data_IF_382798105048
#
_entry.id   IF_382798105048
#
_cell.length_a   1.000
_cell.length_b   1.000
_cell.length_c   1.000
_cell.angle_alpha   90.00
_cell.angle_beta   90.00
_cell.angle_gamma   90.00
#
_symmetry.space_group_name_H-M   'P 1'
#
loop_
_entity.id
_entity.type
_entity.pdbx_description
1 polymer ?
#
# COMPACT_ATOMS: atom_id res chain seq x y z
N UNK A 1 -6.11 -5.81 -12.49
CA UNK A 1 -4.81 -5.56 -12.57
C UNK A 1 -4.97 -3.95 -12.53
N UNK A 2 -4.44 -2.74 -12.81
CA UNK A 2 -4.11 -1.40 -12.81
C UNK A 2 -3.07 -2.13 -14.09
N UNK A 3 -3.12 -1.36 -15.45
CA UNK A 3 -2.29 -1.55 -16.25
C UNK A 3 -1.52 -0.04 -16.31
N UNK A 4 -2.04 1.29 -15.83
CA UNK A 4 -1.65 2.70 -15.97
C UNK A 4 -2.53 3.11 -15.26
N UNK A 5 -1.62 4.45 -15.08
CA UNK A 5 -2.28 5.27 -14.46
C UNK A 5 -1.59 6.71 -14.61
N UNK A 6 -2.75 7.82 -14.85
CA UNK A 6 -2.29 9.41 -14.94
C UNK A 6 -3.00 10.28 -13.47
N UNK A 7 -2.12 11.11 -13.22
CA UNK A 7 -2.76 12.56 -12.28
C UNK A 7 -1.86 13.37 -13.02
N UNK A 8 -2.67 14.70 -12.88
CA UNK A 8 -2.44 15.51 -13.08
C UNK A 8 -2.92 16.33 -12.01
N UNK A 9 -2.08 17.81 -11.42
CA UNK A 9 -2.68 18.71 -10.03
C UNK A 9 -2.88 17.99 -9.00
N UNK A 10 -2.47 16.84 -8.68
CA UNK A 10 -2.52 16.14 -7.33
C UNK A 10 -1.56 16.44 -6.16
N UNK A 11 -2.39 17.09 -5.26
CA UNK A 11 -1.08 17.28 -4.31
C UNK A 11 -0.30 18.12 -4.28
N UNK A 12 0.71 18.18 -4.07
CA UNK A 12 2.55 18.29 -4.76
C UNK A 12 2.82 18.28 -6.26
N UNK A 13 2.21 17.13 -6.71
CA UNK A 13 2.63 16.79 -8.17
C UNK A 13 2.06 17.55 -9.30
N UNK A 14 2.66 17.76 -10.22
CA UNK A 14 1.46 18.48 -11.34
C UNK A 14 1.50 17.39 -12.44
N UNK A 15 2.45 16.28 -12.50
CA UNK A 15 1.75 15.50 -13.38
C UNK A 15 2.48 14.13 -13.15
N UNK A 16 1.72 13.18 -13.32
CA UNK A 16 2.88 12.05 -13.12
C UNK A 16 1.85 10.92 -14.11
N UNK A 17 2.56 10.14 -14.63
CA UNK A 17 1.87 8.93 -15.87
C UNK A 17 2.99 8.09 -15.88
N UNK A 18 2.08 6.82 -15.47
CA UNK A 18 2.90 5.37 -15.19
C UNK A 18 2.18 4.77 -15.78
N UNK A 19 2.93 4.04 -16.80
CA UNK A 19 2.09 2.30 -17.65
C UNK A 19 3.11 1.57 -17.09
N UNK A 20 2.37 0.48 -17.70
CA UNK A 20 3.18 -0.75 -18.06
C UNK A 20 3.71 -1.47 -16.44
N UNK A 21 2.34 -1.33 -15.65
CA UNK A 21 2.27 -1.63 -14.15
C UNK A 21 2.66 -3.53 -14.22
N UNK A 22 3.35 -3.87 -13.06
CA UNK A 22 3.53 -5.37 -12.83
C UNK A 22 3.16 -5.54 -11.78
N UNK A 23 3.04 -6.78 -11.26
CA UNK A 23 3.02 -7.77 -10.63
C UNK A 23 3.30 -6.69 -9.01
N UNK A 24 4.53 -5.88 -8.84
CA UNK A 24 5.09 -5.25 -7.97
C UNK A 24 5.78 -4.37 -8.62
N UNK A 25 5.33 -3.17 -7.87
CA UNK A 25 5.52 -1.97 -8.51
C UNK A 25 6.14 -0.77 -7.32
N UNK A 26 6.81 -0.11 -7.44
CA UNK A 26 7.93 0.44 -6.36
C UNK A 26 8.07 2.34 -6.61
N UNK A 27 7.31 3.02 -5.39
CA UNK A 27 7.35 4.40 -5.53
C UNK A 27 9.06 4.43 -4.59
N UNK A 28 9.86 4.98 -5.41
CA UNK A 28 10.85 5.42 -4.42
C UNK A 28 11.08 7.08 -4.39
N UNK A 29 11.65 7.86 -3.17
CA UNK A 29 11.53 9.09 -3.20
C UNK A 29 11.92 9.45 -1.75
N UNK A 30 12.42 10.84 -1.56
CA UNK A 30 12.42 11.19 -0.31
C UNK A 30 11.12 11.61 0.41
N UNK A 31 11.30 11.95 2.18
CA UNK A 31 9.83 12.22 2.83
C UNK A 31 9.40 13.80 2.37
N UNK A 32 7.91 13.25 1.86
CA UNK A 32 7.24 14.63 1.54
C UNK A 32 7.74 14.26 -0.05
N UNK A 33 7.66 13.35 -0.72
CA UNK A 33 7.63 13.66 -1.85
C UNK A 33 6.20 13.14 -3.05
N UNK A 34 5.47 12.87 -1.82
CA UNK A 34 4.05 12.31 -2.00
C UNK A 34 4.00 10.54 -2.36
N UNK A 35 4.80 10.08 -2.54
CA UNK A 35 4.92 8.48 -1.79
C UNK A 35 3.50 7.95 -2.24
N UNK A 36 3.15 8.50 -0.68
CA UNK A 36 1.68 7.60 0.19
C UNK A 36 0.53 8.30 -0.21
N UNK A 37 0.70 9.76 -0.86
CA UNK A 37 -0.39 10.01 -1.00
C UNK A 37 -1.25 9.81 -2.65
N UNK A 38 0.25 9.70 -3.62
CA UNK A 38 -0.21 8.46 -4.64
C UNK A 38 -0.76 6.96 -4.23
N UNK A 39 -0.18 6.31 -3.76
CA UNK A 39 -0.84 5.01 -3.28
C UNK A 39 -2.19 5.47 -2.87
N UNK A 40 -2.39 6.64 -1.93
CA UNK A 40 -3.79 6.37 -1.27
C UNK A 40 -4.70 6.89 -2.44
N UNK A 41 -4.41 7.77 -3.15
CA UNK A 41 -5.36 8.24 -4.77
C UNK A 41 -6.06 7.15 -5.17
N UNK A 42 -4.60 5.92 -5.53
CA UNK A 42 -5.01 4.75 -6.64
C UNK A 42 -5.89 3.99 -5.60
N UNK A 43 -5.39 3.40 -3.81
CA UNK A 43 -6.22 3.15 -3.32
C UNK A 43 -8.16 3.47 -2.93
N UNK A 44 -8.23 4.44 -2.86
CA UNK A 44 -9.25 5.77 -2.84
C UNK A 44 -10.67 4.98 -4.21
N UNK A 45 -9.56 5.34 -5.25
CA UNK A 45 -10.21 4.90 -6.42
C UNK A 45 -10.33 3.61 -6.71
N UNK A 46 -9.72 2.53 -6.12
CA UNK A 46 -9.96 0.96 -6.03
C UNK A 46 -11.20 0.66 -5.42
N UNK A 47 -11.25 1.33 -4.22
CA UNK A 47 -11.96 0.95 -3.00
C UNK A 47 -13.42 1.84 -3.10
N UNK A 48 -13.41 2.63 -3.79
CA UNK A 48 -14.63 3.08 -4.05
C UNK A 48 -15.14 1.99 -5.75
N UNK A 49 -14.59 1.37 -6.29
CA UNK A 49 -14.95 0.69 -7.41
C UNK A 49 -15.74 -0.74 -7.14
N UNK A 50 -14.54 -0.93 -5.94
CA UNK A 50 -14.97 -2.25 -5.40
C UNK A 50 -16.45 -2.03 -4.16
N UNK A 51 -17.05 -1.06 -3.38
CA UNK A 51 -18.08 -0.90 -3.55
C UNK A 51 -19.27 -0.56 -3.99
N UNK A 52 -18.85 0.16 -5.54
CA UNK A 52 -20.16 0.19 -6.61
C UNK A 52 -21.13 -0.68 -6.40
N UNK A 53 -22.28 -0.87 -6.25
CA UNK A 53 -23.28 -2.09 -6.79
C UNK A 53 -22.99 -3.64 -5.46
N UNK A 54 -22.33 -3.16 -4.32
CA UNK A 54 -22.18 -4.18 -3.96
C UNK A 54 -22.84 -4.09 -2.44
N UNK A 55 -23.82 -5.51 -2.67
CA UNK A 55 -24.48 -5.67 -1.28
C UNK A 55 -25.92 -4.53 -1.51
N UNK A 56 -25.90 -3.57 -0.72
CA UNK A 56 -27.23 -2.53 -0.27
C UNK A 56 -26.39 -1.25 -0.45
N UNK A 57 -25.21 -1.35 -1.33
CA UNK A 57 -24.72 0.65 -1.97
C UNK A 57 -25.98 0.77 -2.81
N UNK A 58 -26.49 1.72 -2.98
CA UNK A 58 -27.28 2.03 -3.84
C UNK A 58 -26.72 3.91 -4.45
N UNK A 59 -25.67 4.49 -3.67
CA UNK A 59 -25.09 5.47 -3.68
C UNK A 59 -24.60 5.78 -5.60
N UNK A 60 -24.92 6.65 -6.40
CA UNK A 60 -23.81 6.37 -7.22
C UNK A 60 -22.38 6.17 -6.99
N UNK A 61 -21.47 5.68 -8.21
CA UNK A 61 -19.84 6.23 -8.19
C UNK A 61 -19.74 7.59 -7.58
N UNK A 62 -19.73 8.36 -8.02
CA UNK A 62 -19.01 9.36 -7.95
C UNK A 62 -19.46 10.07 -6.56
N UNK A 63 -20.71 9.52 -5.64
CA UNK A 63 -20.54 9.65 -4.18
C UNK A 63 -19.82 9.08 -3.45
N UNK A 64 -20.03 7.52 -3.70
CA UNK A 64 -18.83 7.05 -3.13
C UNK A 64 -17.60 6.92 -3.62
N UNK A 65 -17.27 8.07 -4.60
CA UNK A 65 -15.47 7.81 -4.82
C UNK A 65 -15.14 9.45 -3.96
N UNK A 66 -16.04 10.04 -4.10
CA UNK A 66 -16.27 11.27 -3.34
C UNK A 66 -15.80 11.56 -1.70
N UNK A 67 -16.78 10.75 -1.15
CA UNK A 67 -16.62 10.21 0.52
C UNK A 67 -15.50 9.48 0.87
N UNK A 68 -14.77 8.30 -0.67
CA UNK A 68 -13.60 7.74 -0.01
C UNK A 68 -12.65 9.25 -0.21
N UNK A 69 -12.46 9.52 -0.81
CA UNK A 69 -11.82 11.07 -1.52
C UNK A 69 -11.69 11.71 0.39
N UNK A 70 -12.68 11.80 0.50
CA UNK A 70 -13.14 12.62 1.64
C UNK A 70 -12.64 12.31 3.26
N UNK A 71 -12.61 11.02 3.30
CA UNK A 71 -12.37 9.95 4.63
C UNK A 71 -10.70 9.83 4.38
N UNK A 72 -10.02 9.69 3.42
CA UNK A 72 -8.74 8.71 2.96
C UNK A 72 -7.89 9.85 3.12
N UNK A 73 -7.75 10.75 2.52
CA UNK A 73 -6.94 12.50 3.00
C UNK A 73 -7.59 13.21 4.03
N UNK A 74 -8.75 13.34 4.47
CA UNK A 74 -9.86 14.15 5.62
C UNK A 74 -9.20 15.20 5.90
N UNK A 75 -9.73 15.49 4.51
CA UNK A 75 -9.71 17.28 3.86
C UNK A 75 -11.25 17.38 4.02
N UNK A 76 -11.37 18.80 4.72
CA UNK A 76 -12.77 19.70 4.40
C UNK A 76 -13.39 19.96 3.32
N UNK A 77 -12.65 19.71 2.20
CA UNK A 77 -13.38 19.81 1.29
C UNK A 77 -12.28 19.30 0.07
N UNK A 78 -13.01 18.81 -0.89
CA UNK A 78 -12.14 17.85 -1.91
C UNK A 78 -11.14 18.70 -2.58
N UNK A 79 -11.64 20.06 -3.13
CA UNK A 79 -10.80 20.93 -3.56
C UNK A 79 -8.99 20.71 -3.06
N UNK A 80 -9.36 20.78 -1.80
CA UNK A 80 -7.35 20.50 -1.31
C UNK A 80 -6.41 19.82 -2.04
N UNK A 81 -6.80 18.57 -2.03
CA UNK A 81 -6.45 17.47 -3.13
C UNK A 81 -5.99 18.67 -4.01
N UNK A 82 -6.38 19.28 -5.34
CA UNK A 82 -5.64 20.27 -6.12
C UNK A 82 -4.52 21.00 -5.67
N UNK A 83 -3.37 20.52 -6.65
CA UNK A 83 -2.03 21.61 -6.14
C UNK A 83 -2.45 22.84 -6.27
N UNK A 84 -1.75 23.33 -5.47
CA UNK A 84 -2.06 24.65 -4.80
C UNK A 84 -1.85 25.72 -5.75
N UNK A 85 -0.99 25.23 -6.53
CA UNK A 85 0.09 26.40 -7.81
C UNK A 85 -0.65 26.05 -9.24
N UNK A 86 -1.44 25.21 -9.22
CA UNK A 86 -2.09 24.87 -10.45
C UNK A 86 -3.58 25.98 -11.01
N UNK A 87 -3.49 26.27 -11.95
CA UNK A 87 -4.77 26.77 -12.69
C UNK A 87 -5.54 26.08 -12.72
N UNK A 88 -5.40 24.49 -13.52
CA UNK A 88 -5.87 23.71 -14.14
C UNK A 88 -6.73 23.26 -13.20
N UNK A 89 -8.19 22.41 -13.43
CA UNK A 89 -8.32 21.09 -12.49
C UNK A 89 -7.76 19.58 -12.05
N UNK A 90 -7.67 19.13 -10.97
CA UNK A 90 -6.97 18.06 -10.78
C UNK A 90 -7.74 16.96 -11.75
N UNK A 91 -6.77 16.23 -12.81
CA UNK A 91 -7.32 14.89 -13.39
C UNK A 91 -6.98 13.91 -12.76
N UNK A 92 -7.37 12.56 -12.59
CA UNK A 92 -7.29 11.44 -12.60
C UNK A 92 -7.92 10.34 -13.64
N UNK A 93 -6.81 9.64 -14.04
CA UNK A 93 -7.12 8.27 -14.83
C UNK A 93 -6.27 7.28 -14.15
N UNK A 94 -7.03 6.45 -14.07
CA UNK A 94 -6.75 4.85 -14.47
C UNK A 94 -7.28 3.94 -14.85
N UNK A 95 -6.40 2.58 -15.22
CA UNK A 95 -6.85 1.62 -16.40
C UNK A 95 -7.11 0.44 -15.87
N UNK A 96 -7.81 -0.44 -15.20
CA UNK A 96 -8.12 -1.50 -14.45
C UNK A 96 -8.72 -2.45 -15.10
N UNK A 97 -8.04 -3.63 -15.27
CA UNK A 97 -8.75 -4.49 -16.27
C UNK A 97 -9.27 -4.16 -17.44
N UNK A 98 -8.62 -3.40 -17.67
CA UNK A 98 -9.30 -3.40 -19.51
C UNK A 98 -10.21 -1.94 -18.96
N UNK A 99 -10.30 -1.54 -18.18
CA UNK A 99 -11.65 -0.67 -18.30
C UNK A 99 -11.07 0.82 -17.37
N UNK A 100 -11.49 1.98 -17.91
CA UNK A 100 -11.11 3.54 -17.51
C UNK A 100 -11.96 3.55 -16.41
N UNK A 101 -11.43 4.31 -15.41
CA UNK A 101 -12.08 5.45 -14.61
C UNK A 101 -11.00 6.99 -14.90
N UNK A 102 -11.76 7.86 -15.17
CA UNK A 102 -11.65 8.93 -15.60
C UNK A 102 -12.75 10.20 -14.34
N UNK A 103 -11.64 11.11 -13.76
CA UNK A 103 -12.32 11.72 -13.22
C UNK A 103 -11.47 13.19 -12.83
N UNK A 104 -12.46 14.86 -12.74
CA UNK A 104 -11.84 15.77 -12.70
C UNK A 104 -12.21 16.43 -11.55
N UNK A 105 -11.81 17.32 -10.74
CA UNK A 105 -12.68 18.83 -10.22
C UNK A 105 -11.25 19.72 -9.85
N UNK A 106 -11.99 20.64 -9.62
CA UNK A 106 -10.90 22.18 -9.22
C UNK A 106 -10.74 22.03 -7.79
N UNK A 107 -10.07 23.23 -7.31
CA UNK A 107 -9.59 23.92 -6.26
C UNK A 107 -11.29 24.41 -4.98
N UNK A 108 -12.69 24.48 -5.80
CA UNK A 108 -13.28 24.50 -5.47
C UNK A 108 -14.37 24.00 -4.84
N UNK A 109 -14.12 22.54 -5.19
CA UNK A 109 -14.92 21.80 -5.45
C UNK A 109 -14.89 21.19 -3.76
N UNK A 110 -16.17 21.30 -3.35
CA UNK A 110 -16.51 20.78 -1.86
C UNK A 110 -16.37 19.35 -1.85
N UNK A 111 -17.55 18.69 -2.10
CA UNK A 111 -18.10 16.93 -1.50
C UNK A 111 -18.79 16.87 -2.73
N UNK A 112 -18.71 17.15 -4.38
CA UNK A 112 -19.22 16.38 -5.08
C UNK A 112 -18.42 16.42 -6.18
N UNK A 113 -17.79 15.44 -7.05
CA UNK A 113 -17.82 15.14 -8.13
C UNK A 113 -18.08 15.21 -9.49
N UNK A 114 -18.60 16.03 -10.24
CA UNK A 114 -19.29 15.97 -11.47
C UNK A 114 -18.73 15.46 -12.48
N UNK A 115 -17.75 15.45 -13.06
CA UNK A 115 -17.22 15.24 -14.33
C UNK A 115 -16.14 14.16 -13.64
N UNK A 116 -17.08 12.49 -14.15
CA UNK A 116 -16.90 11.21 -13.57
C UNK A 116 -17.09 10.29 -15.12
N UNK A 117 -16.06 9.47 -15.77
CA UNK A 117 -16.39 8.57 -16.87
C UNK A 117 -15.95 7.18 -16.06
N UNK A 118 -16.85 6.20 -16.41
CA UNK A 118 -16.42 5.17 -16.30
C UNK A 118 -16.63 3.64 -17.56
N UNK A 119 -15.46 3.30 -17.90
CA UNK A 119 -15.57 2.39 -19.34
C UNK A 119 -16.27 1.02 -18.66
N UNK A 120 -17.31 0.92 -17.36
CA UNK A 120 -18.05 0.03 -17.36
C UNK A 120 -18.75 -0.57 -16.09
N UNK A 121 -19.77 -0.86 -16.40
CA UNK A 121 -21.33 -0.65 -15.33
C UNK A 121 -20.90 -1.67 -14.48
N UNK A 122 -19.74 -3.00 -14.34
CA UNK A 122 -20.33 -4.24 -13.89
C UNK A 122 -19.58 -3.95 -12.59
N UNK A 123 -19.93 -4.81 -11.24
CA UNK A 123 -18.97 -4.67 -10.26
C UNK A 123 -17.36 -5.37 -9.77
N UNK A 124 -17.04 -4.56 -9.32
CA UNK A 124 -15.42 -4.96 -9.28
C UNK A 124 -15.53 -6.01 -8.10
N UNK A 125 -14.67 -7.33 -8.61
CA UNK A 125 -14.71 -8.61 -7.55
C UNK A 125 -13.27 -8.67 -6.99
N UNK A 126 -12.48 -7.62 -7.11
CA UNK A 126 -11.23 -7.81 -6.35
C UNK A 126 -10.92 -7.03 -5.22
N UNK A 127 -10.51 -7.58 -4.21
CA UNK A 127 -10.20 -7.58 -2.91
C UNK A 127 -9.15 -5.92 -3.18
N UNK A 128 -9.31 -4.58 -2.41
CA UNK A 128 -8.19 -3.97 -2.55
C UNK A 128 -8.19 -3.45 -0.91
N UNK A 129 -6.55 -3.45 -0.48
CA UNK A 129 -6.36 -2.88 0.85
C UNK A 129 -5.16 -2.51 0.82
N UNK A 130 -4.96 -1.49 2.05
CA UNK A 130 -3.71 -0.43 2.26
C UNK A 130 -3.51 -0.89 3.07
N UNK A 131 -2.19 -1.21 3.28
CA UNK A 131 -1.25 -1.86 4.91
C UNK A 131 -0.61 0.11 5.28
N UNK A 132 -1.05 0.69 5.97
CA UNK A 132 0.26 1.87 6.86
C UNK A 132 1.82 1.77 7.09
N UNK A 133 2.21 2.50 7.07
CA UNK A 133 3.32 2.47 7.51
C UNK A 133 3.26 2.15 9.36
N UNK A 134 2.44 2.71 10.14
CA UNK A 134 1.86 2.46 11.30
C UNK A 134 1.20 1.09 11.61
N UNK A 135 1.28 0.20 12.45
CA UNK A 135 0.84 -0.95 12.84
C UNK A 135 -0.66 -0.79 13.35
N UNK A 136 -1.72 -1.27 12.95
CA UNK A 136 -3.06 -1.14 13.49
C UNK A 136 -3.74 -2.09 14.67
N UNK A 137 -3.36 -3.68 14.90
CA UNK A 137 -2.84 -4.45 15.76
C UNK A 137 -3.95 -3.97 17.13
N UNK A 138 -2.89 -3.15 17.70
CA UNK A 138 -2.65 -2.24 19.10
C UNK A 138 -4.09 -1.66 18.92
N UNK A 139 -4.14 -0.79 17.83
CA UNK A 139 -5.02 0.79 17.87
C UNK A 139 -6.59 0.28 17.19
N UNK A 140 -6.75 -1.37 17.06
CA UNK A 140 -7.84 -1.55 16.57
C UNK A 140 -9.08 -1.40 16.92
N UNK A 141 -9.59 -1.18 18.51
CA UNK A 141 -10.56 -1.16 18.66
C UNK A 141 -10.87 0.81 18.88
N UNK A 142 -9.78 1.13 19.01
CA UNK A 142 -10.02 2.72 18.74
C UNK A 142 -10.09 3.55 17.82
N UNK A 143 -9.38 2.68 16.83
CA UNK A 143 -9.92 2.93 15.29
C UNK A 143 -11.43 2.44 14.81
N UNK A 144 -11.99 1.34 15.61
CA UNK A 144 -13.28 1.02 14.73
C UNK A 144 -14.25 2.20 16.08
N UNK A 145 -14.08 2.37 17.11
CA UNK A 145 -14.52 3.23 17.90
C UNK A 145 -14.71 4.46 17.31
N UNK A 146 -13.54 5.32 16.89
CA UNK A 146 -13.32 7.06 16.51
C UNK A 146 -14.05 6.76 14.93
N UNK A 147 -13.81 5.79 14.18
CA UNK A 147 -14.58 5.61 12.97
C UNK A 147 -16.16 5.72 12.80
N UNK A 148 -16.61 4.52 13.54
CA UNK A 148 -17.85 3.84 13.24
C UNK A 148 -18.61 4.52 14.32
N UNK A 149 -18.18 5.19 15.19
CA UNK A 149 -19.00 5.39 16.52
C UNK A 149 -19.02 7.24 16.30
N UNK A 150 -18.19 7.44 16.46
CA UNK A 150 -17.82 9.18 16.97
C UNK A 150 -17.55 9.23 15.41
N UNK A 151 -17.22 9.19 14.68
CA UNK A 151 -17.10 10.06 12.80
C UNK A 151 -16.26 10.87 13.61
N UNK A 152 -14.81 10.70 14.09
CA UNK A 152 -13.97 11.56 14.08
C UNK A 152 -12.88 11.41 13.28
N UNK A 153 -11.73 12.63 12.87
CA UNK A 153 -10.62 12.44 11.93
C UNK A 153 -9.84 11.89 13.21
N UNK A 154 -8.41 11.21 12.10
CA UNK A 154 -7.21 10.75 13.02
C UNK A 154 -7.23 9.66 12.59
N UNK A 155 -7.93 8.68 12.08
CA UNK A 155 -7.69 7.64 11.40
C UNK A 155 -8.67 7.76 10.50
N UNK A 156 -7.98 7.80 9.18
CA UNK A 156 -8.21 7.45 7.99
C UNK A 156 -9.03 6.32 7.49
N UNK A 157 -9.35 6.36 6.27
CA UNK A 157 -10.29 4.96 5.53
C UNK A 157 -9.20 3.82 5.37
N UNK A 158 -7.75 3.91 5.19
CA UNK A 158 -6.82 3.46 5.27
C UNK A 158 -6.59 2.31 6.35
N UNK A 159 -6.89 3.10 7.53
CA UNK A 159 -6.94 2.17 8.82
C UNK A 159 -8.28 1.56 8.97
N UNK A 160 -9.43 1.83 8.93
CA UNK A 160 -11.01 1.52 9.31
C UNK A 160 -10.57 0.35 7.88
N UNK A 161 -10.73 0.52 6.77
CA UNK A 161 -10.99 -0.66 6.08
C UNK A 161 -9.68 -1.64 6.53
N UNK A 162 -8.56 -1.57 7.09
CA UNK A 162 -7.32 -2.57 7.49
C UNK A 162 -7.86 -3.46 8.76
N UNK A 163 -8.26 -2.49 9.61
CA UNK A 163 -9.18 -2.77 11.08
C UNK A 163 -10.29 -3.52 10.74
N UNK A 164 -11.44 -3.42 9.97
CA UNK A 164 -12.54 -4.39 9.28
C UNK A 164 -11.96 -5.61 8.58
N UNK A 165 -11.16 -5.55 7.80
CA UNK A 165 -10.60 -7.07 7.07
C UNK A 165 -9.90 -7.51 8.20
N UNK A 166 -8.90 -7.04 9.05
CA UNK A 166 -8.34 -7.73 10.35
C UNK A 166 -9.37 -8.89 11.17
N UNK A 167 -10.90 -7.60 11.45
CA UNK A 167 -12.07 -8.27 12.20
C UNK A 167 -12.69 -9.96 11.83
N UNK A 168 -12.12 -10.35 10.30
CA UNK A 168 -12.69 -11.23 9.59
C UNK A 168 -12.27 -12.25 10.05
N UNK A 169 -12.87 -13.04 10.83
CA UNK A 169 -12.55 -14.78 11.28
C UNK A 169 -11.33 -15.22 10.52
N UNK A 170 -10.52 -16.06 10.80
CA UNK A 170 -9.70 -17.15 10.18
C UNK A 170 -10.58 -18.23 9.48
N UNK A 171 -10.60 -18.37 7.70
CA UNK A 171 -11.06 -19.25 7.46
C UNK A 171 -10.78 -20.83 7.28
N UNK A 172 -11.83 -21.70 7.77
CA UNK A 172 -11.46 -22.93 7.82
C UNK A 172 -11.38 -23.57 6.52
N UNK A 173 -10.39 -24.45 6.40
CA UNK A 173 -10.54 -25.20 4.83
C UNK A 173 -9.53 -25.10 4.46
N UNK A 174 -9.15 -25.52 2.94
CA UNK A 174 -7.41 -25.40 1.90
C UNK A 174 -7.79 -24.16 1.41
N UNK A 175 -6.55 -23.43 2.21
CA UNK A 175 -6.19 -22.54 1.14
C UNK A 175 -5.80 -22.69 -0.38
N UNK A 176 -5.25 -21.96 -1.07
CA UNK A 176 -4.96 -22.54 -2.13
C UNK A 176 -2.99 -22.35 -1.68
N UNK A 177 -2.28 -23.05 -2.70
CA UNK A 177 -1.04 -23.64 -2.08
C UNK A 177 -0.48 -22.69 -1.52
N UNK A 178 0.31 -22.13 -2.45
CA UNK A 178 0.79 -20.66 -2.85
C UNK A 178 0.51 -20.06 -1.21
N UNK A 179 -0.78 -19.18 -1.13
CA UNK A 179 -0.95 -18.77 -0.10
C UNK A 179 -0.65 -19.65 1.45
N UNK A 180 -1.29 -20.54 1.39
CA UNK A 180 -0.74 -21.49 2.66
C UNK A 180 0.63 -21.59 2.68
N UNK A 181 1.53 -21.50 1.72
CA UNK A 181 3.04 -21.70 1.57
C UNK A 181 3.59 -20.20 2.63
N UNK A 182 3.20 -19.28 1.77
CA UNK A 182 3.19 -18.02 2.25
C UNK A 182 3.11 -17.52 3.66
N UNK A 183 1.92 -18.04 4.43
CA UNK A 183 1.79 -18.09 5.93
C UNK A 183 2.49 -18.99 6.86
N UNK A 184 3.11 -20.26 5.85
CA UNK A 184 4.18 -20.75 6.66
C UNK A 184 5.59 -20.29 6.31
N UNK A 185 5.96 -19.19 5.42
CA UNK A 185 6.82 -18.10 5.52
C UNK A 185 6.61 -17.16 6.32
N UNK A 186 5.74 -16.69 6.69
CA UNK A 186 5.94 -15.90 8.08
C UNK A 186 5.58 -16.13 9.23
N UNK A 187 5.20 -17.58 9.29
CA UNK A 187 5.17 -18.33 10.88
C UNK A 187 6.71 -18.93 10.90
N UNK A 188 7.52 -19.17 10.11
CA UNK A 188 8.41 -19.02 10.73
C UNK A 188 9.51 -17.79 11.05
N UNK A 189 9.19 -16.54 10.14
CA UNK A 189 9.79 -15.39 10.77
C UNK A 189 9.10 -14.85 11.91
N UNK A 190 7.97 -15.29 12.47
CA UNK A 190 6.83 -14.64 13.32
C UNK A 190 7.46 -15.29 14.72
N UNK A 191 7.55 -16.82 14.91
CA UNK A 191 7.22 -17.82 15.81
C UNK A 191 6.03 -18.26 16.52
N UNK A 192 4.97 -17.26 15.55
CA UNK A 192 3.44 -17.89 15.95
C UNK A 192 3.16 -16.92 15.09
N UNK A 193 1.57 -16.68 16.07
CA UNK A 193 0.47 -15.33 15.01
C UNK A 193 -0.11 -15.04 15.68
N UNK A 194 -0.69 -13.62 15.81
CA UNK A 194 -1.80 -13.08 16.46
C UNK A 194 -3.25 -13.81 16.22
N UNK A 195 -4.12 -13.50 17.36
CA UNK A 195 -5.34 -13.83 17.45
C UNK A 195 -6.12 -13.06 18.45
N UNK A 196 -7.21 -12.88 18.00
CA UNK A 196 -8.32 -11.94 18.38
C UNK A 196 -9.17 -12.73 19.53
N UNK A 197 -9.25 -12.49 20.53
CA UNK A 197 -9.65 -12.86 21.73
C UNK A 197 -11.43 -12.34 21.91
N UNK A 198 -12.49 -12.48 21.25
CA UNK A 198 -14.08 -11.99 21.39
C UNK A 198 -14.68 -11.77 22.41
N UNK A 199 -13.96 -12.46 23.25
CA UNK A 199 -14.62 -12.19 24.68
C UNK A 199 -14.06 -11.28 25.35
N UNK A 200 -12.90 -10.29 25.55
CA UNK A 200 -11.76 -9.51 26.20
C UNK A 200 -12.03 -8.60 24.57
N UNK A 201 -12.33 -8.82 23.53
CA UNK A 201 -12.22 -7.52 22.44
C UNK A 201 -10.97 -7.04 22.17
N UNK A 202 -9.98 -8.13 22.46
CA UNK A 202 -8.54 -7.72 22.11
C UNK A 202 -7.58 -8.89 21.50
N UNK A 203 -6.70 -8.35 20.72
CA UNK A 203 -5.70 -9.01 20.00
C UNK A 203 -4.85 -9.35 21.18
N UNK A 204 -4.22 -10.84 21.22
CA UNK A 204 -2.98 -11.09 21.65
C UNK A 204 -2.09 -12.15 20.30
N UNK A 205 -0.82 -12.45 20.94
CA UNK A 205 0.26 -12.91 20.21
C UNK A 205 0.31 -14.49 20.68
N UNK A 206 0.01 -15.54 20.27
CA UNK A 206 -0.27 -16.92 19.97
C UNK A 206 1.59 -17.38 19.69
N UNK A 207 2.29 -17.50 20.45
CA UNK A 207 3.69 -18.32 19.99
C UNK A 207 3.27 -20.12 19.66
N UNK A 208 4.17 -20.41 18.68
CA UNK A 208 4.43 -21.89 18.63
C UNK A 208 4.43 -22.83 19.67
N UNK A 209 4.70 -22.44 20.85
CA UNK A 209 4.60 -23.42 22.31
C UNK A 209 3.49 -23.15 22.96
N UNK A 210 2.78 -22.61 22.69
CA UNK A 210 1.12 -21.96 22.85
C UNK A 210 1.58 -20.94 24.18
N UNK A 211 2.34 -20.21 24.13
CA UNK A 211 2.85 -19.01 25.45
C UNK A 211 1.99 -18.06 24.45
N UNK A 212 1.03 -17.10 25.48
CA UNK A 212 0.33 -16.22 24.95
C UNK A 212 1.00 -14.67 25.51
N UNK A 213 0.90 -13.89 24.36
CA UNK A 213 1.69 -12.37 24.54
C UNK A 213 0.39 -11.13 24.45
N UNK A 214 0.67 -10.39 25.26
CA UNK A 214 -0.18 -8.92 25.01
C UNK A 214 0.69 -8.36 23.80
N UNK A 215 -0.15 -7.99 23.04
CA UNK A 215 0.33 -7.11 21.89
C UNK A 215 1.51 -5.91 21.98
N UNK A 216 0.87 -5.69 23.70
CA UNK A 216 2.36 -4.35 24.26
C UNK A 216 3.60 -4.61 24.22
N UNK A 217 3.97 -6.27 24.39
CA UNK A 217 5.86 -6.40 24.41
C UNK A 217 5.67 -7.14 23.15
N UNK A 218 5.09 -7.12 22.33
CA UNK A 218 5.94 -7.19 20.67
C UNK A 218 5.93 -5.66 19.99
N UNK A 219 7.19 -6.01 19.53
CA UNK A 219 7.88 -5.18 18.35
C UNK A 219 6.81 -4.43 17.01
N UNK A 220 6.81 -3.77 16.97
CA UNK A 220 5.97 -2.93 15.84
C UNK A 220 6.40 -3.87 14.47
N UNK A 221 7.44 -4.78 14.65
CA UNK A 221 7.58 -5.25 12.97
C UNK A 221 7.35 -6.60 13.27
N UNK A 222 6.92 -7.31 13.85
CA UNK A 222 6.01 -8.41 14.69
C UNK A 222 4.49 -8.26 14.21
N UNK A 223 4.19 -7.24 14.70
CA UNK A 223 2.90 -6.84 14.61
C UNK A 223 2.45 -6.29 13.16
N UNK A 224 3.49 -5.99 12.36
CA UNK A 224 3.22 -5.71 10.88
C UNK A 224 2.99 -6.74 10.67
N UNK A 225 4.08 -8.07 10.47
CA UNK A 225 4.02 -8.99 9.75
C UNK A 225 3.00 -9.77 10.11
N UNK A 226 2.31 -10.13 11.12
CA UNK A 226 1.30 -10.59 11.93
C UNK A 226 0.11 -9.93 11.12
N UNK A 227 -0.31 -9.23 11.11
CA UNK A 227 -0.92 -8.01 9.98
C UNK A 227 -1.57 -8.92 8.63
N UNK A 228 -0.16 -9.63 7.87
CA UNK A 228 -0.04 -10.06 6.67
C UNK A 228 -0.54 -11.66 7.25
N UNK A 229 -0.17 -11.95 7.92
CA UNK A 229 -0.88 -13.47 8.51
C UNK A 229 -2.33 -13.70 8.67
N UNK A 230 -2.67 -12.45 9.48
CA UNK A 230 -3.78 -12.81 9.48
C UNK A 230 -4.86 -12.41 8.04
N UNK A 231 -4.81 -11.65 7.02
CA UNK A 231 -5.45 -11.08 6.29
C UNK A 231 -5.17 -12.32 5.24
N UNK A 232 -4.15 -13.35 4.96
CA UNK A 232 -3.68 -14.69 4.62
C UNK A 232 -4.99 -15.48 5.05
N UNK A 233 -4.97 -15.99 6.26
CA UNK A 233 -5.56 -16.40 7.25
C UNK A 233 -7.19 -16.47 7.18
N UNK A 234 -7.22 -15.14 7.37
CA UNK A 234 -9.16 -15.02 6.73
C UNK A 234 -9.26 -14.71 5.29
N UNK A 235 -8.29 -14.68 4.65
CA UNK A 235 -8.63 -15.02 2.87
C UNK A 235 -9.22 -13.72 2.64
N UNK A 236 -8.94 -12.73 3.24
CA UNK A 236 -8.55 -11.69 2.68
C UNK A 236 -8.38 -11.11 1.31
N UNK A 237 -7.12 -11.41 1.58
CA UNK A 237 -5.95 -11.61 0.44
C UNK A 237 -6.24 -12.95 -0.23
N UNK A 238 -6.14 -12.90 -1.50
CA UNK A 238 -6.41 -13.18 -2.35
C UNK A 238 -5.20 -13.24 -3.70
N UNK A 239 -5.22 -14.35 -4.76
CA UNK A 239 -4.59 -14.26 -6.26
C UNK A 239 -5.21 -13.42 -7.16
N UNK A 240 -4.98 -12.08 -6.98
CA UNK A 240 -5.98 -11.20 -7.53
C UNK A 240 -6.49 -9.83 -6.76
N UNK A 241 -6.12 -9.96 -5.86
CA UNK A 241 -5.95 -8.50 -4.74
C UNK A 241 -5.15 -8.00 -5.19
N UNK A 242 -5.47 -6.46 -4.78
CA UNK A 242 -4.70 -5.35 -5.08
C UNK A 242 -3.87 -4.61 -3.92
N UNK A 243 -2.61 -4.48 -3.32
CA UNK A 243 -2.28 -4.52 -1.79
C UNK A 243 -1.48 -3.68 -2.26
N UNK A 244 -1.63 -2.04 -1.28
CA UNK A 244 -1.08 -1.00 -1.25
C UNK A 244 -0.38 -1.34 0.34
N UNK A 245 1.08 -0.98 0.31
CA UNK A 245 1.80 -1.03 1.12
C UNK A 245 2.73 0.35 1.80
N UNK A 246 2.39 1.02 2.35
CA UNK A 246 3.40 2.18 2.73
C UNK A 246 4.50 1.32 3.27
N UNK A 247 5.63 1.86 3.42
CA UNK A 247 7.03 1.90 4.33
C UNK A 247 7.05 0.15 4.55
N UNK A 248 7.00 -0.87 3.89
CA UNK A 248 7.00 -2.23 4.40
C UNK A 248 8.44 -2.30 5.12
N UNK A 249 9.55 -1.95 5.02
CA UNK A 249 10.21 -1.82 6.10
C UNK A 249 10.29 -0.96 7.53
N UNK A 250 9.31 -0.45 7.90
CA UNK A 250 9.16 0.01 8.85
C UNK A 250 9.13 -0.76 10.14
N UNK A 251 10.28 -0.34 11.19
CA UNK A 251 10.53 -1.43 12.20
C UNK A 251 10.76 -2.77 11.78
N UNK A 252 11.28 -3.49 11.11
CA UNK A 252 11.68 -4.28 10.75
C UNK A 252 13.40 -4.70 10.81
N UNK A 253 13.60 -5.75 11.44
CA UNK A 253 15.37 -6.12 10.69
C UNK A 253 15.50 -6.27 9.60
N UNK A 254 16.92 -5.78 9.00
CA UNK A 254 16.89 -6.09 7.90
C UNK A 254 16.86 -7.80 7.02
N UNK A 255 17.14 -8.49 7.72
CA UNK A 255 16.86 -9.87 7.56
C UNK A 255 15.06 -10.31 7.38
N UNK A 256 14.28 -9.65 8.05
CA UNK A 256 12.82 -9.64 7.92
C UNK A 256 12.55 -9.05 7.08
N UNK A 257 13.19 -7.79 6.33
CA UNK A 257 12.86 -7.03 5.13
C UNK A 257 12.99 -8.13 4.06
N UNK A 258 14.11 -8.61 3.91
CA UNK A 258 14.54 -9.62 2.82
C UNK A 258 13.97 -10.75 2.62
N UNK A 259 13.42 -11.49 3.86
CA UNK A 259 12.14 -12.10 3.98
C UNK A 259 11.06 -12.13 3.39
N UNK A 260 10.54 -10.68 3.68
CA UNK A 260 9.34 -10.09 3.64
C UNK A 260 9.13 -9.88 2.25
N UNK A 261 9.80 -9.17 1.37
CA UNK A 261 10.47 -8.95 0.24
C UNK A 261 10.44 -10.26 -0.62
N UNK A 262 10.99 -11.87 -0.85
CA UNK A 262 10.42 -12.57 -0.87
C UNK A 262 9.32 -13.38 -0.88
N UNK A 263 8.68 -13.34 0.06
CA UNK A 263 7.08 -13.39 -0.09
C UNK A 263 6.36 -12.67 -0.61
N UNK A 264 6.33 -11.61 -0.72
CA UNK A 264 5.71 -10.51 -1.81
C UNK A 264 6.21 -10.60 -2.77
N UNK A 265 7.17 -10.94 -3.28
CA UNK A 265 7.17 -11.23 -4.85
C UNK A 265 6.42 -12.82 -4.82
N UNK A 266 7.05 -13.96 -4.21
CA UNK A 266 6.12 -15.04 -4.33
C UNK A 266 4.68 -14.72 -4.20
N UNK A 267 3.64 -13.86 -3.67
CA UNK A 267 2.68 -13.67 -3.78
C UNK A 267 2.11 -12.96 -5.14
N UNK A 268 2.84 -11.93 -5.47
CA UNK A 268 3.02 -11.32 -6.80
C UNK A 268 3.10 -12.10 -7.84
N UNK A 269 4.14 -13.12 -8.08
CA UNK A 269 4.00 -14.30 -9.42
C UNK A 269 2.90 -15.00 -9.18
N UNK A 270 2.80 -14.99 -8.27
CA UNK A 270 0.74 -15.92 -8.04
C UNK A 270 -0.61 -15.04 -8.37
N UNK A 271 0.10 -13.72 -9.13
CA UNK A 271 -1.88 -12.79 -9.40
C UNK A 271 -1.87 -11.71 -8.77
N UNK A 272 -1.52 -11.81 -7.44
CA UNK A 272 -1.47 -10.49 -6.15
C UNK A 272 -0.51 -9.39 -7.33
N UNK A 273 -1.39 -8.00 -7.33
CA UNK A 273 -0.62 -6.61 -7.59
C UNK A 273 -0.17 -5.93 -6.16
N UNK A 274 0.86 -5.83 -6.42
CA UNK A 274 1.91 -5.01 -5.32
C UNK A 274 2.26 -3.42 -5.52
N UNK A 275 1.16 -2.68 -4.85
CA UNK A 275 2.43 -1.21 -5.08
C UNK A 275 2.65 -1.06 -3.25
N UNK A 276 4.43 -0.33 -3.52
CA UNK A 276 4.91 0.17 -2.25
C UNK A 276 5.52 1.06 -2.12
N UNK A 277 5.36 1.92 -1.36
CA UNK A 277 6.37 3.22 -1.08
C UNK A 277 7.48 3.21 -0.25
N UNK A 278 8.68 3.36 -0.49
CA UNK A 278 9.40 3.11 0.13
C UNK A 278 11.27 4.54 0.17
N UNK A 279 11.14 4.21 1.25
CA UNK A 279 13.08 4.78 1.33
C UNK A 279 14.08 4.47 1.40
N UNK A 280 13.81 2.78 1.55
CA UNK A 280 14.64 1.75 2.25
C UNK A 280 15.63 1.66 1.36
N UNK A 281 16.85 1.49 1.49
CA UNK A 281 18.06 0.98 0.52
C UNK A 281 17.97 -0.37 0.84
N UNK A 282 18.19 -1.30 1.84
CA UNK A 282 17.63 -2.53 2.13
C UNK A 282 16.10 -3.12 0.93
N UNK A 283 14.94 -2.45 0.74
CA UNK A 283 13.83 -3.03 0.14
C UNK A 283 14.19 -2.69 -0.97
N UNK A 284 15.26 -1.14 -1.69
CA UNK A 284 15.36 -1.20 -3.26
C UNK A 284 16.25 -2.26 -3.33
N UNK A 285 17.59 -2.84 -2.73
CA UNK A 285 18.43 -3.75 -2.84
C UNK A 285 18.02 -5.20 -3.06
N UNK A 286 16.78 -5.42 -2.12
CA UNK A 286 16.62 -6.76 -2.16
C UNK A 286 15.61 -6.68 -3.37
N UNK A 287 14.81 -6.13 -3.71
CA UNK A 287 13.88 -6.23 -5.08
C UNK A 287 14.57 -6.02 -6.32
N UNK A 288 15.72 -5.60 -6.30
CA UNK A 288 17.02 -5.40 -7.44
C UNK A 288 17.31 -6.67 -7.88
N UNK A 289 17.50 -7.28 -7.15
CA UNK A 289 18.34 -8.40 -6.90
C UNK A 289 17.18 -9.71 -7.35
N UNK A 290 16.04 -9.75 -6.23
CA UNK A 290 14.67 -10.71 -6.80
C UNK A 290 14.69 -10.47 -8.41
N UNK A 291 14.57 -9.10 -8.84
CA UNK A 291 13.83 -8.49 -10.45
C UNK A 291 14.98 -9.35 -11.04
N UNK A 292 16.44 -9.52 -10.76
CA UNK A 292 17.65 -9.77 -11.92
C UNK A 292 17.67 -11.33 -11.66
N UNK A 293 17.58 -11.94 -10.77
CA UNK A 293 17.57 -13.57 -10.26
C UNK A 293 16.63 -14.01 -11.01
N UNK A 294 15.60 -13.25 -10.72
CA UNK A 294 14.05 -14.40 -11.69
C UNK A 294 13.77 -13.95 -12.85
N UNK A 295 14.53 -12.60 -13.66
CA UNK A 295 13.98 -12.10 -14.67
C UNK A 295 12.55 -11.54 -14.68
N UNK A 296 12.54 -11.07 -13.27
CA UNK A 296 10.82 -10.46 -12.93
C UNK A 296 10.34 -9.42 -12.95
N UNK A 297 10.15 -8.53 -13.85
CA UNK A 297 9.48 -7.08 -14.32
C UNK A 297 9.58 -6.50 -13.33
N UNK A 298 10.11 -5.93 -12.24
CA UNK A 298 9.66 -4.47 -10.81
C UNK A 298 9.76 -2.88 -11.62
N UNK A 299 8.83 -3.00 -12.25
CA UNK A 299 8.85 -0.96 -12.49
C UNK A 299 9.02 -0.04 -11.26
N UNK A 300 10.03 0.87 -11.07
CA UNK A 300 9.77 1.20 -9.96
C UNK A 300 9.69 3.34 -10.89
N UNK A 301 8.66 4.06 -9.86
CA UNK A 301 8.46 5.07 -10.28
C UNK A 301 9.46 6.24 -9.14
N UNK A 302 10.41 6.59 -9.60
CA UNK A 302 11.16 7.62 -8.68
C UNK A 302 10.31 9.04 -8.37
N UNK A 303 10.42 9.33 -7.72
CA UNK A 303 9.71 10.68 -7.33
C UNK A 303 11.03 12.02 -6.76
N UNK A 304 12.22 11.80 -6.58
CA UNK A 304 12.89 12.46 -6.60
C UNK A 304 13.22 13.43 -7.80
N UNK A 305 13.29 14.51 -7.68
CA UNK A 305 13.79 15.70 -8.41
C UNK A 305 15.03 15.77 -8.95
N UNK A 306 14.94 14.75 -10.65
CA UNK A 306 16.27 14.92 -11.40
C UNK A 306 16.34 16.33 -11.85
N UNK A 307 17.53 16.67 -12.28
CA UNK A 307 17.65 17.93 -12.63
C UNK A 307 16.79 18.82 -13.65
N UNK A 308 15.66 17.80 -13.87
CA UNK A 308 14.72 18.72 -14.65
C UNK A 308 13.20 18.61 -13.81
N UNK A 309 13.19 17.86 -12.65
CA UNK A 309 12.03 17.94 -11.53
C UNK A 309 11.43 16.59 -12.10
N UNK A 310 11.36 16.46 -13.12
CA UNK A 310 10.46 14.97 -13.47
C UNK A 310 10.33 13.80 -13.14
N UNK A 311 9.60 12.79 -12.91
CA UNK A 311 9.69 11.65 -12.32
C UNK A 311 10.43 10.84 -13.17
N UNK A 312 11.04 9.71 -12.53
CA UNK A 312 11.98 8.80 -13.13
C UNK A 312 11.32 7.72 -13.31
N UNK A 313 10.76 7.04 -14.69
CA UNK A 313 11.04 5.69 -15.04
C UNK A 313 11.33 4.26 -15.76
N UNK A 314 11.80 3.22 -14.62
CA UNK A 314 12.78 2.34 -15.00
C UNK A 314 11.83 0.81 -14.87
N UNK A 315 12.71 0.00 -14.75
CA UNK A 315 12.71 -1.74 -13.93
C UNK A 315 13.80 -1.86 -13.97
N UNK A 316 13.59 -2.49 -12.46
CA UNK A 316 15.00 -3.05 -11.59
C UNK A 316 15.51 -4.04 -12.25
N UNK A 317 14.61 -4.86 -12.83
CA UNK A 317 15.66 -5.87 -14.35
C UNK A 317 16.89 -5.43 -15.16
N UNK A 318 16.82 -4.45 -15.09
CA UNK A 318 17.77 -2.75 -16.43
C UNK A 318 18.65 -2.68 -15.24
N UNK A 319 18.72 -2.64 -13.53
CA UNK A 319 19.60 -2.02 -12.50
C UNK A 319 19.03 -1.47 -11.17
N UNK A 320 20.21 -0.87 -10.81
CA UNK A 320 19.78 -0.21 -9.62
C UNK A 320 18.75 1.22 -10.13
N UNK A 321 17.85 1.34 -9.13
CA UNK A 321 17.81 3.03 -9.61
C UNK A 321 18.62 4.19 -9.09
N UNK A 322 18.76 4.80 -9.86
CA UNK A 322 19.86 6.35 -10.07
C UNK A 322 19.27 7.19 -8.55
N UNK A 323 19.25 7.17 -7.66
CA UNK A 323 18.79 8.11 -6.81
C UNK A 323 19.38 8.44 -5.36
N UNK A 324 19.10 9.61 -4.72
CA UNK A 324 20.11 10.10 -3.75
C UNK A 324 19.97 9.03 -2.70
N UNK A 325 18.85 7.85 -2.36
CA UNK A 325 19.38 6.93 -1.04
C UNK A 325 20.28 6.12 -1.78
N UNK A 326 20.53 5.60 -2.78
CA UNK A 326 21.69 4.93 -3.74
C UNK A 326 22.86 5.73 -3.57
N UNK A 327 22.82 6.53 -4.00
CA UNK A 327 23.88 7.91 -3.94
C UNK A 327 24.68 8.00 -2.78
N UNK A 328 23.64 7.87 -1.55
CA UNK A 328 24.37 8.39 -0.26
C UNK A 328 24.71 6.82 0.17
N UNK A 329 24.56 5.61 0.05
CA UNK A 329 24.59 4.39 0.45
C UNK A 329 25.90 4.31 0.10
N UNK A 330 26.51 4.81 -1.19
CA UNK A 330 27.14 4.52 -1.80
C UNK A 330 28.91 5.54 -0.97
N UNK A 331 28.15 6.63 -1.11
CA UNK A 331 29.01 7.30 -0.34
C UNK A 331 29.73 7.11 0.91
N UNK A 332 28.87 6.83 1.88
CA UNK A 332 28.87 5.97 2.91
C UNK A 332 29.69 5.00 2.88
N UNK A 333 29.53 3.72 2.02
CA UNK A 333 30.61 3.10 1.48
C UNK A 333 31.62 3.74 1.40
N UNK A 334 32.38 4.44 0.59
CA UNK A 334 33.17 5.53 -0.24
C UNK A 334 34.09 6.01 1.49
N UNK A 335 33.32 6.14 2.39
CA UNK A 335 33.89 6.85 3.53
C UNK A 335 34.55 6.36 4.17
N UNK A 336 33.54 4.84 4.71
CA UNK A 336 34.13 3.58 5.27
C UNK A 336 35.52 3.27 4.84
N UNK A 337 35.49 3.18 3.19
CA UNK A 337 36.93 2.91 2.79
C UNK A 337 38.01 3.65 3.18
N UNK A 338 37.43 4.92 2.75
CA UNK A 338 38.68 6.16 3.01
C UNK A 338 39.15 5.84 4.39
N UNK A 339 37.95 6.02 5.25
CA UNK A 339 38.36 5.72 6.81
C UNK A 339 39.35 4.89 7.55
N UNK A 340 39.10 3.85 6.46
CA UNK A 340 39.91 2.33 6.81
C UNK A 340 41.85 2.38 6.33
N UNK A 341 41.64 2.98 5.28
CA UNK A 341 42.85 3.24 4.31
C UNK A 341 43.48 4.37 4.44
N UNK A 342 43.02 5.30 4.72
CA UNK A 342 43.18 6.58 4.84
C UNK A 342 44.09 7.32 6.19
N UNK A 343 44.57 6.45 6.87
CA UNK A 343 45.21 6.53 7.67
C UNK A 343 47.03 6.35 7.74
#
# INVERSE_FOLDING_TARGET
MIAEFEMENFGINHRISWKNLAGINILIGENGSGKTSILKMLYAVLRALETNKKGNERRPLPAILADKLYWTFQVEKLGELVTKSAAEPMRIHVLVDGKSLDFEFGADTNVTIKRISSGGDEAWKKSTIFIPAKEVLSLFQIILKSREQDNLFGFDDTYLDLARALGIPAQRGKNSRVFADGRKSLDKILGGRAVYDERRKQWYFKQNNNAKFTLGILSEGIKKLAIFDQLLANRYLSPHSIVFIDEPESSLHPKAISDFMELLYMLAKNGMQIFMATHSYFVIKKLCLIAQREQYSIPFLGLNKNEKGLPQYEDMCNGMPDNSIIEESIQLYRDEVDGAFGG
#
